data_IF_832157187863
#
_entry.id   IF_832157187863
#
_cell.length_a   1.000
_cell.length_b   1.000
_cell.length_c   1.000
_cell.angle_alpha   90.00
_cell.angle_beta   90.00
_cell.angle_gamma   90.00
#
_symmetry.space_group_name_H-M   'P 1'
#
loop_
_entity.id
_entity.type
_entity.pdbx_description
1 polymer ?
#
# COMPACT_ATOMS: atom_id res chain seq x y z
N UNK A 1 17.85 3.32 2.34
CA UNK A 1 16.77 3.99 3.41
C UNK A 1 16.83 3.18 4.69
N UNK A 2 16.79 3.17 5.89
CA UNK A 2 16.65 2.73 7.06
C UNK A 2 15.47 3.19 7.81
N UNK A 3 14.10 3.80 7.16
CA UNK A 3 13.53 3.30 7.68
C UNK A 3 12.44 2.35 7.89
N UNK A 4 11.98 2.04 9.11
CA UNK A 4 11.74 1.08 9.54
C UNK A 4 9.74 0.68 9.19
N UNK A 5 9.09 1.92 9.12
CA UNK A 5 8.07 2.43 8.79
C UNK A 5 7.84 3.18 7.32
N UNK A 6 7.25 2.82 6.43
CA UNK A 6 6.76 2.91 5.20
C UNK A 6 5.60 3.80 4.78
N UNK A 7 5.43 4.79 4.36
CA UNK A 7 3.50 5.22 4.47
C UNK A 7 3.43 5.77 2.92
N UNK A 8 2.79 5.09 2.24
CA UNK A 8 1.88 5.45 1.23
C UNK A 8 0.79 5.79 1.00
N UNK A 9 0.23 6.02 -0.21
CA UNK A 9 -1.14 6.55 -0.82
C UNK A 9 -0.75 6.33 -2.15
N UNK A 10 -1.76 5.29 -2.51
CA UNK A 10 -2.34 4.15 -3.39
C UNK A 10 -3.57 3.88 -3.96
N UNK A 11 -3.78 3.68 -4.86
CA UNK A 11 -5.10 3.57 -5.74
C UNK A 11 -5.69 2.33 -4.73
N UNK A 12 -6.52 2.04 -4.48
CA UNK A 12 -7.49 0.71 -3.49
C UNK A 12 -6.91 -0.49 -4.36
N UNK A 13 -6.82 -0.05 -5.93
CA UNK A 13 -6.11 -1.81 -6.79
C UNK A 13 -5.24 -2.12 -6.15
N UNK A 14 -4.00 -1.03 -6.07
CA UNK A 14 -2.96 -1.32 -6.04
C UNK A 14 -2.79 -1.87 -4.78
N UNK A 15 -3.39 -1.49 -3.76
CA UNK A 15 -3.13 -1.93 -2.38
C UNK A 15 -3.76 -3.12 -2.35
N UNK A 16 -4.66 -3.81 -2.96
CA UNK A 16 -5.30 -5.27 -3.31
C UNK A 16 -4.44 -6.15 -3.70
N UNK A 17 -3.84 -5.69 -4.81
CA UNK A 17 -2.46 -6.36 -5.51
C UNK A 17 -1.05 -6.21 -4.94
N UNK A 18 -0.58 -5.86 -3.61
CA UNK A 18 0.33 -5.94 -2.54
C UNK A 18 -0.15 -7.33 -1.58
N UNK A 19 -1.24 -7.31 -1.52
CA UNK A 19 -1.75 -8.47 -0.26
C UNK A 19 -1.82 -9.75 -1.03
N UNK A 20 -2.32 -9.31 -2.30
CA UNK A 20 -2.16 -11.07 -3.20
C UNK A 20 -0.50 -11.37 -3.49
N UNK A 21 -0.79 -12.88 -2.29
CA UNK A 21 0.58 -13.59 -2.65
C UNK A 21 0.62 -14.64 -3.99
N UNK A 22 -0.30 -14.44 -4.57
CA UNK A 22 -0.31 -14.85 -6.18
C UNK A 22 0.02 -13.90 -7.35
N UNK A 23 0.42 -12.92 -6.95
CA UNK A 23 1.31 -12.22 -7.63
C UNK A 23 2.46 -11.57 -7.07
N UNK A 24 3.46 -11.75 -8.07
CA UNK A 24 5.10 -11.53 -8.07
C UNK A 24 5.28 -10.52 -6.88
N UNK A 25 4.52 -9.55 -7.00
CA UNK A 25 5.05 -8.10 -6.35
C UNK A 25 4.31 -8.22 -5.19
N UNK A 26 2.84 -8.95 -4.86
CA UNK A 26 2.57 -9.17 -3.14
C UNK A 26 3.62 -10.10 -2.25
N UNK A 27 4.27 -11.33 -3.48
CA UNK A 27 4.95 -12.24 -2.82
C UNK A 27 6.04 -11.93 -2.39
N UNK A 28 6.82 -10.68 -3.31
CA UNK A 28 7.81 -10.67 -2.54
C UNK A 28 7.79 -9.20 -1.30
N UNK A 29 7.02 -8.51 -1.56
CA UNK A 29 6.76 -7.33 -0.40
C UNK A 29 6.55 -8.36 1.10
N UNK A 30 5.80 -9.61 1.03
CA UNK A 30 5.49 -9.77 2.07
C UNK A 30 6.70 -10.32 2.94
N UNK A 31 7.71 -10.86 1.99
CA UNK A 31 8.95 -11.93 2.61
C UNK A 31 9.68 -10.60 3.66
N UNK A 32 9.29 -9.38 2.96
CA UNK A 32 10.45 -7.77 4.15
C UNK A 32 9.36 -7.28 4.89
N UNK A 33 8.29 -7.04 4.77
CA UNK A 33 7.05 -6.52 5.34
C UNK A 33 6.35 -6.37 5.26
N UNK A 34 5.08 -6.38 6.49
CA UNK A 34 4.11 -6.37 6.95
C UNK A 34 3.23 -4.67 6.49
N UNK A 35 2.22 -5.18 5.21
CA UNK A 35 1.19 -4.10 5.13
C UNK A 35 -0.34 -3.69 5.99
N UNK A 36 -0.24 -3.08 6.08
CA UNK A 36 -1.67 -2.41 6.80
C UNK A 36 -2.46 -1.33 6.21
N UNK A 37 -3.35 -1.76 5.92
CA UNK A 37 -4.19 -0.34 5.46
C UNK A 37 -4.81 0.72 6.81
N UNK A 38 -4.44 1.78 6.47
CA UNK A 38 -5.23 2.72 7.41
C UNK A 38 -5.98 3.51 7.15
N UNK A 39 -6.36 4.26 6.20
CA UNK A 39 -7.57 5.08 5.72
C UNK A 39 -7.74 4.85 4.27
N UNK A 40 -9.09 4.98 3.87
CA UNK A 40 -9.59 5.77 2.82
C UNK A 40 -9.86 6.86 2.55
N UNK A 41 -9.11 6.56 0.79
CA UNK A 41 -9.17 8.18 0.31
C UNK A 41 -10.10 8.61 -0.64
N UNK A 42 -11.59 8.59 -0.78
CA UNK A 42 -11.68 9.29 -1.84
C UNK A 42 -11.39 10.11 -2.73
N UNK A 43 -11.86 10.13 -3.95
CA UNK A 43 -11.15 10.16 -5.09
C UNK A 43 -11.16 12.22 -5.05
N UNK A 44 -12.65 12.37 -4.29
CA UNK A 44 -12.97 14.07 -4.01
C UNK A 44 -11.67 14.67 -3.32
N UNK A 45 -10.51 13.80 -2.39
CA UNK A 45 -9.54 14.39 -2.17
C UNK A 45 -8.50 14.79 -3.04
N UNK A 46 -8.79 14.57 -3.70
CA UNK A 46 -7.42 14.64 -4.64
C UNK A 46 -7.58 15.63 -6.28
N UNK A 47 -6.49 16.30 -6.72
CA UNK A 47 -6.98 16.88 -8.42
C UNK A 47 -5.39 17.33 -8.99
N UNK A 48 -6.19 16.59 -10.33
CA UNK A 48 -7.07 16.14 -11.01
C UNK A 48 -7.66 15.41 -9.98
N UNK A 49 -9.27 15.24 -10.07
CA UNK A 49 -10.04 13.91 -9.62
C UNK A 49 -9.70 12.83 -10.56
N UNK A 50 -9.10 11.88 -9.47
CA UNK A 50 -9.13 10.14 -10.19
C UNK A 50 -10.14 9.57 -10.62
N UNK A 51 -10.38 8.50 -11.30
CA UNK A 51 -11.26 7.86 -11.39
C UNK A 51 -11.71 6.74 -10.42
N UNK A 52 -10.36 6.45 -9.58
CA UNK A 52 -11.13 5.44 -8.14
C UNK A 52 -10.49 6.16 -7.11
N UNK A 53 -10.35 5.46 -6.17
CA UNK A 53 -10.02 5.47 -4.68
C UNK A 53 -8.76 5.26 -4.32
N UNK A 54 -8.10 5.88 -3.25
CA UNK A 54 -7.08 5.91 -3.13
C UNK A 54 -7.25 5.04 -1.34
N UNK A 55 -6.15 4.72 -1.26
CA UNK A 55 -5.73 4.10 0.45
C UNK A 55 -4.15 4.55 0.51
N UNK A 56 -4.26 4.67 2.07
CA UNK A 56 -3.33 4.83 2.85
C UNK A 56 -2.84 3.63 3.63
N UNK A 57 -1.46 3.23 3.37
CA UNK A 57 -0.89 2.17 3.54
C UNK A 57 0.40 2.69 4.09
N UNK A 58 0.44 1.43 5.44
CA UNK A 58 1.53 1.74 6.30
C UNK A 58 2.17 -0.13 5.83
N UNK A 59 3.77 0.32 5.31
CA UNK A 59 4.41 -1.24 5.64
C UNK A 59 5.19 -0.69 6.62
N UNK A 60 5.47 -1.94 7.22
CA UNK A 60 6.45 -2.45 8.60
C UNK A 60 7.31 -3.33 8.32
N UNK A 61 8.94 -2.48 8.13
CA UNK A 61 9.98 -3.97 8.24
C UNK A 61 9.71 -4.87 8.90
N UNK A 62 10.05 -6.06 8.39
CA UNK A 62 10.23 -7.43 9.28
C UNK A 62 11.52 -6.99 10.13
N UNK A 63 12.07 -6.95 11.11
CA UNK A 63 13.27 -7.20 12.13
C UNK A 63 14.25 -8.66 11.18
N UNK A 64 14.67 -8.45 10.73
CA UNK A 64 15.80 -9.23 10.66
C UNK A 64 16.45 -9.84 12.25
#
# INVERSE_FOLDING_TARGET
SHASDIYLIVEEGFYKRTLDIHRTLGLLLHTQVSIQQLLKLPAECFHPKPKVNSVLIKLTRHTT
#
